data_IF_240937797665
#
_entry.id   IF_240937797665
#
_cell.length_a   1.000
_cell.length_b   1.000
_cell.length_c   1.000
_cell.angle_alpha   90.00
_cell.angle_beta   90.00
_cell.angle_gamma   90.00
#
_symmetry.space_group_name_H-M   'P 1'
#
loop_
_entity.id
_entity.type
_entity.pdbx_description
1 polymer ?
#
# COMPACT_ATOMS: atom_id res chain seq x y z
N UNK A 1 18.75 -11.71 -1.73
CA UNK A 1 17.60 -10.89 -1.12
C UNK A 1 18.19 -9.43 -2.06
N UNK A 2 16.99 -8.86 -1.94
CA UNK A 2 17.08 -7.85 -2.86
C UNK A 2 16.81 -6.56 -2.06
N UNK A 3 17.70 -6.32 -1.49
CA UNK A 3 18.03 -5.12 -0.83
C UNK A 3 18.84 -3.76 -1.20
N UNK A 4 17.48 -2.76 -0.89
CA UNK A 4 17.43 -1.52 -1.70
C UNK A 4 18.19 -0.26 -0.33
N UNK A 5 18.61 0.62 -0.88
CA UNK A 5 18.83 1.70 0.29
C UNK A 5 18.53 3.40 -0.29
N UNK A 6 17.62 4.04 0.35
CA UNK A 6 16.43 5.18 -0.33
C UNK A 6 17.68 5.88 -0.34
N UNK A 7 18.23 6.89 -1.09
CA UNK A 7 19.26 7.66 -1.13
C UNK A 7 18.36 8.62 -1.21
N UNK A 8 17.30 9.27 -1.81
CA UNK A 8 16.75 10.61 -1.97
C UNK A 8 15.08 10.38 -2.15
N UNK A 9 14.14 11.59 -1.51
CA UNK A 9 12.97 11.82 -1.95
C UNK A 9 12.90 12.52 -2.38
N UNK A 10 12.23 13.17 -3.65
CA UNK A 10 12.13 14.31 -4.27
C UNK A 10 10.34 14.44 -4.76
N UNK A 11 9.91 15.54 -4.82
CA UNK A 11 8.57 15.95 -5.50
C UNK A 11 8.79 16.14 -6.83
N UNK A 12 7.61 15.44 -7.77
CA UNK A 12 8.00 15.76 -9.16
C UNK A 12 5.96 15.73 -9.30
N UNK A 13 6.43 15.95 -10.71
CA UNK A 13 4.23 15.82 -11.73
C UNK A 13 5.06 14.59 -12.56
N UNK A 14 3.98 14.15 -12.24
CA UNK A 14 3.49 13.06 -13.96
C UNK A 14 2.13 13.55 -14.69
N UNK A 15 2.38 13.94 -15.64
CA UNK A 15 0.86 14.57 -16.28
C UNK A 15 0.63 15.72 -15.29
N UNK A 16 -0.36 15.89 -14.98
CA UNK A 16 -1.00 16.60 -13.81
C UNK A 16 -1.22 16.47 -12.11
N UNK A 17 -0.50 15.02 -11.96
CA UNK A 17 -0.44 14.42 -10.89
C UNK A 17 0.64 14.52 -10.44
N UNK A 18 0.72 15.77 -8.84
CA UNK A 18 2.04 15.50 -7.84
C UNK A 18 1.96 14.21 -7.49
N UNK A 19 3.30 13.95 -7.28
CA UNK A 19 4.01 12.45 -7.42
C UNK A 19 5.28 12.39 -6.29
N UNK A 20 5.40 11.70 -5.77
CA UNK A 20 6.85 11.70 -5.17
C UNK A 20 7.62 10.40 -6.05
N UNK A 21 8.97 11.03 -5.90
CA UNK A 21 9.86 10.03 -6.52
C UNK A 21 11.02 9.42 -5.45
N UNK A 22 10.93 8.33 -4.93
CA UNK A 22 12.03 7.71 -4.07
C UNK A 22 12.64 6.90 -5.13
N UNK A 23 14.20 7.46 -5.21
CA UNK A 23 15.53 6.89 -5.52
C UNK A 23 15.93 6.22 -4.39
N UNK A 24 16.50 5.05 -4.77
CA UNK A 24 16.99 3.48 -4.34
C UNK A 24 18.65 3.47 -5.28
N UNK A 25 19.08 2.83 -4.09
CA UNK A 25 20.45 2.09 -4.71
C UNK A 25 20.35 0.38 -4.32
N UNK A 26 20.42 -0.31 -4.81
CA UNK A 26 20.74 -1.95 -4.53
C UNK A 26 22.27 -2.02 -4.45
N UNK A 27 22.49 -3.60 -3.57
CA UNK A 27 23.43 -3.71 -3.05
C UNK A 27 24.88 -3.52 -4.46
N UNK A 28 24.45 -4.08 -5.67
CA UNK A 28 25.42 -3.82 -6.88
C UNK A 28 25.54 -2.24 -7.00
N UNK A 29 24.80 -1.43 -6.46
CA UNK A 29 24.71 0.14 -6.65
C UNK A 29 23.93 0.42 -8.34
N UNK A 30 23.12 -0.10 -8.41
CA UNK A 30 22.25 0.11 -9.45
C UNK A 30 21.52 0.97 -9.42
N UNK A 31 20.56 1.74 -9.89
CA UNK A 31 19.80 2.58 -9.33
C UNK A 31 18.34 2.61 -9.60
N UNK A 32 17.29 2.33 -8.35
CA UNK A 32 15.69 2.31 -8.88
C UNK A 32 15.01 3.43 -8.17
N UNK A 33 13.76 3.86 -9.30
CA UNK A 33 13.13 4.85 -8.63
C UNK A 33 11.95 4.36 -8.73
N UNK A 34 11.18 4.55 -7.52
CA UNK A 34 9.96 4.05 -6.75
C UNK A 34 8.84 5.12 -7.13
N UNK A 35 7.79 5.53 -7.85
CA UNK A 35 7.22 6.56 -8.01
C UNK A 35 5.69 6.65 -7.57
N UNK A 36 5.25 7.34 -6.69
CA UNK A 36 3.63 7.33 -6.04
C UNK A 36 2.77 8.43 -6.33
N UNK A 37 1.57 8.57 -6.42
CA UNK A 37 0.79 9.92 -6.16
C UNK A 37 0.81 10.25 -4.76
N UNK A 38 0.93 11.64 -4.91
CA UNK A 38 1.02 11.98 -2.94
C UNK A 38 0.05 11.80 -2.44
N UNK A 39 -1.38 12.20 -3.10
CA UNK A 39 -2.74 11.06 -2.25
C UNK A 39 -2.13 10.07 -2.13
N UNK A 40 -1.63 8.89 -2.72
CA UNK A 40 -1.69 7.61 -1.45
C UNK A 40 -1.18 7.65 -0.79
N UNK A 41 -0.83 8.44 0.32
CA UNK A 41 -0.61 8.43 1.52
C UNK A 41 -1.97 8.62 2.18
N UNK A 42 -2.57 9.40 1.85
CA UNK A 42 -4.15 9.75 2.43
C UNK A 42 -4.90 7.82 2.04
N UNK A 43 -5.19 7.86 0.65
CA UNK A 43 -5.21 6.79 0.50
C UNK A 43 -4.79 5.07 1.55
N UNK A 44 -3.81 5.11 1.79
CA UNK A 44 -3.28 4.31 3.13
C UNK A 44 -4.12 4.24 4.37
N UNK A 45 -4.26 5.47 4.46
CA UNK A 45 -4.12 5.77 6.08
C UNK A 45 -6.30 5.77 5.38
N UNK A 46 -6.88 6.05 5.04
CA UNK A 46 -8.32 5.68 4.71
C UNK A 46 -8.30 4.00 4.50
N UNK A 47 -7.52 3.38 3.63
CA UNK A 47 -7.59 1.73 3.47
C UNK A 47 -7.63 1.20 4.86
N UNK A 48 -6.47 1.33 5.46
CA UNK A 48 -6.52 0.04 6.78
C UNK A 48 -6.67 1.27 8.22
N UNK A 49 -7.11 2.09 8.39
CA UNK A 49 -7.23 3.32 9.11
C UNK A 49 -6.13 3.29 9.81
N UNK A 50 -4.88 3.61 9.09
CA UNK A 50 -3.41 4.41 9.61
C UNK A 50 -3.76 6.07 10.16
N UNK A 51 -3.47 5.92 11.30
CA UNK A 51 -3.19 7.67 11.30
C UNK A 51 -2.55 8.29 10.11
N UNK A 52 -3.11 9.53 9.66
CA UNK A 52 -3.05 10.17 9.00
C UNK A 52 -1.48 11.00 9.66
N UNK A 53 -0.85 11.19 10.53
CA UNK A 53 0.04 11.61 11.14
C UNK A 53 1.54 10.06 11.68
N UNK A 54 0.77 9.08 10.92
CA UNK A 54 1.78 7.98 10.87
C UNK A 54 2.38 7.59 9.63
N UNK A 55 3.59 9.00 9.11
CA UNK A 55 3.91 8.69 7.99
C UNK A 55 4.92 7.65 8.04
N UNK A 56 5.37 7.33 9.15
CA UNK A 56 6.29 6.27 8.71
C UNK A 56 5.89 4.51 8.16
N UNK A 57 4.49 4.36 8.93
CA UNK A 57 3.74 3.10 8.97
C UNK A 57 3.14 3.56 7.38
N UNK A 58 2.87 4.32 6.97
CA UNK A 58 2.56 4.85 5.91
C UNK A 58 3.34 5.00 4.53
N UNK A 59 4.24 5.57 4.76
CA UNK A 59 5.40 4.90 4.22
C UNK A 59 5.98 2.97 4.21
N UNK A 60 6.71 2.64 5.29
CA UNK A 60 6.02 1.12 5.34
C UNK A 60 5.54 0.56 4.19
N UNK A 61 4.48 0.77 4.27
CA UNK A 61 3.25 0.11 3.42
C UNK A 61 3.32 0.01 1.42
N UNK A 62 3.14 1.62 1.53
CA UNK A 62 4.04 1.96 0.13
C UNK A 62 5.00 1.11 -0.63
N UNK A 63 6.20 1.37 0.01
CA UNK A 63 7.35 0.75 0.13
C UNK A 63 7.77 -0.76 -0.30
N UNK A 64 6.74 -1.19 0.24
CA UNK A 64 7.06 -2.53 0.01
C UNK A 64 5.89 -3.48 -0.32
N UNK A 65 4.85 -2.60 -0.31
CA UNK A 65 3.63 -3.66 -1.18
C UNK A 65 3.74 -4.20 -2.32
N UNK A 66 4.87 -3.03 -3.51
CA UNK A 66 5.01 -4.10 -4.76
C UNK A 66 6.03 -5.34 -4.74
N UNK A 67 6.16 -5.41 -3.49
CA UNK A 67 7.30 -7.33 -3.46
C UNK A 67 6.55 -8.20 -2.40
N UNK A 68 4.77 -7.89 -1.72
CA UNK A 68 3.97 -8.63 -1.71
C UNK A 68 3.98 -10.06 -2.65
N UNK A 69 3.56 -10.88 -2.05
CA UNK A 69 3.38 -11.90 -2.96
C UNK A 69 1.83 -12.01 -3.53
N UNK A 70 2.27 -12.54 -4.96
CA UNK A 70 0.24 -12.39 -4.94
C UNK A 70 -0.55 -13.98 -4.39
N UNK A 71 -1.59 -13.55 -3.26
CA UNK A 71 -2.55 -14.41 -2.95
C UNK A 71 -2.92 -15.09 -3.68
N UNK A 72 -3.51 -14.82 -5.04
CA UNK A 72 -4.31 -14.96 -5.73
C UNK A 72 -3.86 -16.66 -6.17
N UNK A 73 -2.42 -16.92 -5.84
CA UNK A 73 -1.86 -18.22 -6.05
C UNK A 73 -1.98 -19.13 -4.64
N UNK A 74 -2.15 -20.39 -5.03
CA UNK A 74 -2.40 -20.71 -4.03
C UNK A 74 -1.14 -21.07 -2.92
N UNK A 75 0.34 -21.60 -3.65
CA UNK A 75 1.55 -21.52 -3.09
C UNK A 75 1.70 -20.34 -1.82
N UNK A 76 1.27 -18.62 -2.55
CA UNK A 76 1.56 -17.78 -1.93
C UNK A 76 0.30 -17.71 -0.44
N UNK A 77 -0.80 -18.19 -0.99
CA UNK A 77 -1.69 -18.72 0.07
C UNK A 77 -1.48 -19.01 1.17
N UNK A 78 -0.80 -20.37 0.67
CA UNK A 78 0.03 -21.57 2.34
C UNK A 78 0.71 -20.70 2.98
N UNK A 79 1.58 -20.10 2.25
CA UNK A 79 2.91 -19.57 2.92
C UNK A 79 2.40 -17.75 3.26
N UNK A 80 1.21 -17.43 3.62
CA UNK A 80 1.18 -16.27 3.63
C UNK A 80 1.51 -16.22 5.64
N UNK A 81 1.67 -15.13 5.91
CA UNK A 81 2.74 -14.51 6.86
C UNK A 81 1.14 -14.27 8.04
N UNK A 82 0.35 -13.37 7.72
CA UNK A 82 -1.08 -13.19 8.07
C UNK A 82 -2.24 -14.56 8.68
N UNK A 83 -2.17 -15.53 7.24
CA UNK A 83 -2.86 -16.82 7.75
C UNK A 83 -2.04 -17.66 9.10
N UNK A 84 -1.15 -17.48 8.53
CA UNK A 84 -0.83 -19.00 9.80
C UNK A 84 -0.15 -18.05 10.96
N UNK A 85 -0.64 -17.23 11.15
CA UNK A 85 -1.20 -16.25 12.46
C UNK A 85 -2.61 -16.17 12.62
N UNK A 86 -3.43 -16.81 11.72
CA UNK A 86 -4.71 -17.20 11.97
C UNK A 86 -6.06 -15.82 11.59
N UNK A 87 -5.13 -14.89 10.97
CA UNK A 87 -5.96 -14.02 10.42
C UNK A 87 -6.29 -14.53 9.06
N UNK A 88 -7.54 -15.13 8.90
CA UNK A 88 -8.25 -15.38 7.98
C UNK A 88 -9.35 -15.22 7.81
N UNK A 89 -10.29 -14.74 6.86
CA UNK A 89 -11.90 -14.77 6.55
C UNK A 89 -12.45 -16.06 6.04
N UNK A 90 -13.96 -15.99 6.98
CA UNK A 90 -14.40 -17.11 6.67
C UNK A 90 -14.99 -16.88 4.96
N UNK A 91 -15.44 -17.58 3.93
CA UNK A 91 -15.62 -17.46 2.55
C UNK A 91 -16.70 -18.49 2.24
N UNK A 92 -17.89 -18.10 2.01
CA UNK A 92 -18.65 -19.05 1.65
C UNK A 92 -18.77 -19.76 0.27
N UNK A 93 -18.22 -20.79 0.15
CA UNK A 93 -18.01 -21.52 -1.36
C UNK A 93 -19.37 -22.87 -1.40
N UNK A 94 -20.05 -22.93 -2.26
CA UNK A 94 -20.52 -24.46 -2.51
C UNK A 94 -20.62 -25.25 -2.06
N UNK A 95 -19.41 -25.77 -1.52
CA UNK A 95 -19.36 -26.74 -0.49
C UNK A 95 -18.71 -26.74 0.67
N UNK A 96 -19.40 -25.22 1.17
CA UNK A 96 -19.47 -25.03 3.10
C UNK A 96 -18.20 -23.77 3.22
N UNK A 97 -18.25 -23.40 4.06
CA UNK A 97 -17.31 -22.39 4.90
C UNK A 97 -15.63 -22.34 4.23
N UNK A 98 -14.76 -21.97 3.60
CA UNK A 98 -13.75 -22.02 3.55
C UNK A 98 -13.10 -21.05 4.03
N UNK A 99 -11.95 -21.41 4.83
CA UNK A 99 -10.96 -20.08 5.45
C UNK A 99 -10.11 -19.76 4.86
N UNK A 100 -9.85 -18.53 3.89
CA UNK A 100 -8.94 -17.45 3.76
C UNK A 100 -8.44 -16.73 4.03
N UNK A 101 -6.94 -16.14 3.61
CA UNK A 101 -6.33 -15.21 4.03
C UNK A 101 -7.00 -14.05 4.18
N UNK A 102 -7.33 -12.89 5.06
CA UNK A 102 -7.36 -11.64 5.23
C UNK A 102 -6.50 -10.46 4.51
N UNK A 103 -7.75 -10.15 3.43
CA UNK A 103 -6.79 -9.40 2.88
C UNK A 103 -8.16 -7.83 2.67
N UNK A 104 -7.83 -6.84 2.24
CA UNK A 104 -8.74 -5.41 2.26
C UNK A 104 -10.22 -5.80 1.89
N UNK A 105 -10.53 -6.46 1.33
CA UNK A 105 -12.44 -6.40 0.08
C UNK A 105 -12.66 -7.51 1.60
N UNK A 106 -12.44 -8.95 2.03
CA UNK A 106 -12.64 -9.87 2.44
C UNK A 106 -12.66 -9.79 4.62
N UNK A 107 -11.69 -8.72 4.81
CA UNK A 107 -11.78 -8.38 6.27
C UNK A 107 -13.00 -8.27 7.20
N UNK A 108 -13.22 -9.01 7.96
CA UNK A 108 -14.20 -8.68 8.48
C UNK A 108 -14.19 -6.99 9.62
N UNK A 109 -13.32 -6.34 9.33
CA UNK A 109 -13.24 -5.26 10.13
C UNK A 109 -11.90 -4.54 9.19
N UNK A 110 -11.63 -3.34 9.29
CA UNK A 110 -10.56 -2.21 9.00
C UNK A 110 -9.41 -2.83 9.73
N UNK A 111 -9.58 -2.96 10.75
CA UNK A 111 -8.01 -3.30 11.85
C UNK A 111 -7.38 -4.80 11.29
N UNK A 112 -8.30 -5.81 11.29
CA UNK A 112 -7.98 -6.80 10.65
C UNK A 112 -7.52 -7.24 9.43
N UNK A 113 -7.85 -6.67 8.41
CA UNK A 113 -7.21 -5.82 6.97
C UNK A 113 -6.11 -4.96 7.37
N UNK A 114 -5.74 -4.18 8.51
CA UNK A 114 -4.66 -3.34 8.70
C UNK A 114 -3.20 -4.67 9.48
N UNK A 115 -4.10 -5.48 10.27
CA UNK A 115 -3.16 -6.59 10.97
C UNK A 115 -2.68 -6.97 9.72
N UNK A 116 -3.35 -7.76 9.06
CA UNK A 116 -2.86 -8.86 7.98
C UNK A 116 -1.77 -8.44 7.27
N UNK A 117 -2.10 -7.02 6.71
CA UNK A 117 -1.34 -6.65 5.82
C UNK A 117 -0.02 -6.08 6.56
N UNK A 118 0.00 -5.31 7.90
CA UNK A 118 1.50 -4.95 8.55
C UNK A 118 2.12 -6.05 8.43
N UNK A 119 1.39 -7.57 9.08
CA UNK A 119 2.45 -8.91 8.82
C UNK A 119 2.88 -8.89 8.01
N UNK A 120 2.29 -8.75 6.49
CA UNK A 120 2.76 -9.07 5.05
C UNK A 120 3.71 -8.31 4.87
N UNK A 121 3.96 -6.84 5.51
CA UNK A 121 5.05 -6.04 5.21
C UNK A 121 6.60 -6.57 5.98
N UNK A 122 6.09 -6.62 6.98
CA UNK A 122 6.90 -7.28 8.36
C UNK A 122 7.76 -8.06 7.35
N UNK A 123 7.02 -9.55 6.94
CA UNK A 123 7.41 -10.51 6.47
C UNK A 123 8.93 -9.98 5.38
N UNK A 124 8.27 -9.14 4.31
CA UNK A 124 8.67 -8.61 3.37
C UNK A 124 10.18 -8.07 3.51
N UNK A 125 9.94 -7.29 4.74
CA UNK A 125 11.21 -6.53 5.34
C UNK A 125 12.24 -7.36 5.81
N UNK A 126 11.90 -8.61 5.72
CA UNK A 126 13.31 -9.96 6.42
C UNK A 126 13.57 -10.29 4.66
N UNK A 127 12.69 -10.04 3.57
CA UNK A 127 13.32 -10.76 2.57
C UNK A 127 13.54 -9.48 1.65
N UNK A 128 12.69 -9.09 1.03
CA UNK A 128 13.21 -7.67 0.33
C UNK A 128 13.63 -6.44 0.96
N UNK A 129 14.33 -6.14 1.67
CA UNK A 129 14.39 -4.75 2.71
C UNK A 129 14.51 -3.68 1.62
N UNK A 130 13.35 -2.50 1.84
CA UNK A 130 13.98 -1.24 1.95
C UNK A 130 14.68 -0.96 2.84
N UNK A 131 15.43 0.06 2.81
CA UNK A 131 16.52 0.21 4.02
C UNK A 131 16.66 1.98 3.96
N UNK A 132 16.36 2.89 5.15
CA UNK A 132 16.76 4.00 5.39
C UNK A 132 18.03 4.18 5.58
N UNK A 133 18.90 5.47 5.12
CA UNK A 133 20.48 5.01 5.66
C UNK A 133 20.72 5.89 7.04
N UNK A 134 21.20 5.54 7.38
CA UNK A 134 21.46 5.38 9.33
C UNK A 134 22.83 5.73 9.35
N UNK A 135 22.99 6.30 10.14
CA UNK A 135 24.55 6.74 10.95
C UNK A 135 24.48 8.14 11.04
N UNK A 136 25.60 8.68 11.89
CA UNK A 136 26.05 10.10 12.41
C UNK A 136 25.87 11.10 11.15
N UNK A 137 25.01 12.09 11.16
CA UNK A 137 25.22 12.69 10.25
C UNK A 137 24.30 12.62 8.75
N UNK A 138 24.15 11.62 9.35
CA UNK A 138 23.23 11.10 8.02
C UNK A 138 21.59 11.48 7.88
N UNK A 139 21.63 12.31 6.72
CA UNK A 139 19.98 13.11 7.00
C UNK A 139 18.88 12.23 6.43
N UNK A 140 18.12 11.28 7.10
CA UNK A 140 16.80 10.76 6.89
C UNK A 140 16.12 11.46 5.40
N UNK A 141 16.08 10.84 4.60
CA UNK A 141 15.04 11.54 2.94
C UNK A 141 13.55 11.39 3.18
N UNK A 142 13.57 10.74 4.18
CA UNK A 142 11.76 10.51 4.36
C UNK A 142 11.29 12.00 5.03
N UNK A 143 12.07 12.61 5.61
CA UNK A 143 11.98 14.08 6.57
C UNK A 143 11.37 15.22 4.96
N UNK A 144 11.53 14.58 3.83
CA UNK A 144 10.58 15.19 2.38
C UNK A 144 8.95 15.11 3.13
N UNK A 145 8.45 13.60 3.64
CA UNK A 145 7.01 13.56 2.59
C UNK A 145 6.98 13.91 4.67
N UNK A 146 7.17 13.68 5.81
CA UNK A 146 7.21 14.12 7.46
C UNK A 146 6.20 15.58 7.00
N UNK A 147 6.96 15.98 6.77
CA UNK A 147 6.86 17.98 6.33
C UNK A 147 4.85 17.95 5.76
N UNK A 148 4.58 17.01 5.09
CA UNK A 148 3.39 17.23 4.96
C UNK A 148 2.77 16.64 5.40
N UNK A 149 1.32 17.90 5.99
CA UNK A 149 0.33 17.38 6.15
C UNK A 149 -0.93 16.73 5.69
N UNK A 150 -1.38 15.61 5.98
CA UNK A 150 -2.44 14.77 5.09
C UNK A 150 -3.33 15.38 6.22
N UNK A 151 -4.35 15.69 5.41
CA UNK A 151 -5.80 16.76 5.85
C UNK A 151 -6.42 14.95 6.62
N UNK A 152 -7.17 15.11 8.16
CA UNK A 152 -8.05 14.22 8.76
C UNK A 152 -9.17 14.09 8.09
N UNK A 153 -10.16 15.32 7.66
CA UNK A 153 -11.26 15.48 6.96
C UNK A 153 -11.28 14.50 5.77
N UNK A 154 -10.14 14.78 4.84
CA UNK A 154 -10.28 14.20 3.71
C UNK A 154 -10.34 12.38 3.97
N UNK A 155 -9.57 12.18 4.93
CA UNK A 155 -9.13 10.55 5.26
C UNK A 155 -9.85 10.40 5.98
N UNK A 156 -11.49 10.49 6.24
CA UNK A 156 -12.53 10.38 7.19
C UNK A 156 -13.65 10.38 5.54
N UNK A 157 -13.58 11.11 4.75
CA UNK A 157 -14.57 11.04 3.35
C UNK A 157 -14.17 9.61 2.46
N UNK A 158 -12.69 9.54 2.39
CA UNK A 158 -12.59 8.44 1.67
C UNK A 158 -12.51 6.71 2.56
N UNK A 159 -12.24 6.85 4.08
CA UNK A 159 -12.95 5.80 4.31
C UNK A 159 -14.29 5.48 4.35
N UNK A 160 -14.47 6.48 4.23
CA UNK A 160 -16.55 6.01 3.76
C UNK A 160 -16.63 5.68 2.60
N UNK A 161 -15.86 5.96 1.75
CA UNK A 161 -15.70 5.52 0.18
C UNK A 161 -15.39 3.87 -0.06
N UNK A 162 -14.53 3.75 0.58
CA UNK A 162 -13.52 2.15 0.97
C UNK A 162 -14.72 1.25 1.95
N UNK A 163 -15.21 1.95 2.98
CA UNK A 163 -15.93 0.84 3.51
C UNK A 163 -17.42 0.40 2.62
N UNK A 164 -17.88 1.80 1.74
CA UNK A 164 -18.85 1.31 1.03
C UNK A 164 -18.47 -0.03 -0.95
N UNK A 165 -16.68 0.44 -0.70
CA UNK A 165 -16.46 -0.68 -1.76
C UNK A 165 -16.42 -1.92 -1.11
N UNK A 166 -16.05 -1.92 -0.15
CA UNK A 166 -15.42 -3.56 0.97
C UNK A 166 -17.07 -3.95 0.97
N UNK A 167 -17.93 -3.34 1.47
CA UNK A 167 -19.65 -3.86 1.62
C UNK A 167 -19.81 -4.12 0.09
N UNK A 168 -19.72 -3.31 -0.86
CA UNK A 168 -20.47 -3.89 -2.02
C UNK A 168 -19.21 -5.38 -2.97
N UNK A 169 -18.31 -4.98 -2.28
CA UNK A 169 -17.24 -6.68 -2.47
C UNK A 169 -17.99 -7.55 -1.80
N UNK A 170 -18.16 -7.54 -0.68
CA UNK A 170 -19.13 -8.71 -0.17
C UNK A 170 -20.38 -9.13 0.22
N UNK A 171 -21.07 -8.04 -1.24
CA UNK A 171 -22.63 -8.77 -1.17
C UNK A 171 -23.29 -7.93 -0.37
N UNK A 172 -23.01 -7.18 0.28
CA UNK A 172 -23.96 -6.49 1.17
C UNK A 172 -24.65 -5.46 0.82
N UNK A 173 -24.23 -4.92 -0.55
CA UNK A 173 -24.74 -3.96 -1.04
C UNK A 173 -24.98 -4.10 -2.38
N UNK A 174 -26.29 -3.68 -2.90
CA UNK A 174 -26.65 -3.42 -4.60
C UNK A 174 -25.38 -2.83 -5.25
N UNK A 175 -25.07 -3.03 -6.51
CA UNK A 175 -24.09 -2.21 -7.08
C UNK A 175 -24.40 -0.87 -7.44
N UNK A 176 -24.27 0.25 -6.62
CA UNK A 176 -24.46 1.30 -6.98
C UNK A 176 -24.37 1.90 -8.17
N UNK A 177 -25.53 2.10 -9.22
CA UNK A 177 -25.00 2.84 -10.62
C UNK A 177 -24.05 3.75 -10.72
N UNK A 178 -24.12 5.10 -9.60
CA UNK A 178 -23.97 6.22 -9.94
C UNK A 178 -23.33 6.73 -8.94
N UNK A 179 -22.01 6.55 -8.08
CA UNK A 179 -21.15 7.19 -7.11
C UNK A 179 -19.67 7.34 -8.35
N UNK A 180 -19.35 9.07 -8.68
CA UNK A 180 -18.38 9.37 -9.34
C UNK A 180 -17.31 8.75 -8.02
N UNK A 181 -16.57 8.03 -8.60
CA UNK A 181 -15.43 8.11 -7.61
C UNK A 181 -14.85 9.72 -7.65
N UNK A 182 -14.72 9.41 -5.97
CA UNK A 182 -14.18 11.04 -5.40
C UNK A 182 -12.66 11.29 -6.97
N UNK A 183 -12.79 12.35 -7.39
CA UNK A 183 -11.83 12.82 -8.37
C UNK A 183 -10.33 12.10 -7.78
N UNK A 184 -10.16 11.07 -8.33
CA UNK A 184 -8.37 10.30 -8.08
C UNK A 184 -7.95 11.36 -9.42
N UNK A 185 -6.77 11.70 -9.35
CA UNK A 185 -5.98 12.48 -9.97
C UNK A 185 -5.64 11.20 -11.19
N UNK A 186 -6.30 11.24 -12.50
CA UNK A 186 -5.69 10.27 -13.30
C UNK A 186 -4.43 9.57 -13.30
N UNK A 187 -4.55 8.09 -12.93
CA UNK A 187 -2.90 7.78 -13.30
C UNK A 187 -2.46 7.65 -14.44
N UNK A 188 -1.47 8.28 -14.55
CA UNK A 188 -0.53 9.12 -16.03
C UNK A 188 -0.64 7.61 -16.63
N UNK A 189 -1.10 7.39 -18.46
CA UNK A 189 -0.22 6.10 -18.80
C UNK A 189 1.08 6.81 -19.05
N UNK A 190 1.79 5.80 -18.91
CA UNK A 190 3.47 5.94 -18.96
C UNK A 190 3.95 6.43 -20.36
N UNK A 191 5.00 7.63 -21.17
CA UNK A 191 4.74 7.54 -22.35
C UNK A 191 5.62 6.09 -23.08
N UNK A 192 5.23 4.89 -23.85
CA UNK A 192 5.97 4.39 -24.62
C UNK A 192 7.32 4.81 -24.78
N UNK A 193 8.14 3.56 -24.09
CA UNK A 193 9.33 3.95 -24.54
C UNK A 193 9.94 3.90 -25.73
N UNK A 194 10.25 5.11 -26.38
CA UNK A 194 10.88 4.91 -27.53
C UNK A 194 12.32 4.29 -27.71
N UNK A 195 12.54 3.20 -28.07
CA UNK A 195 13.92 2.51 -28.31
C UNK A 195 14.76 4.25 -28.83
N UNK A 196 16.03 4.09 -28.76
CA UNK A 196 16.65 4.78 -29.08
C UNK A 196 17.88 4.02 -29.92
#
# INVERSE_FOLDING_TARGET
MDERTITEITEGVIGETPTWHVGMVDAEGRKHIHVFPQETLTWRAAEYGIDPADTDTLLDVILHEPFLPDLSTPEAAVADPAARAGLTAATLGAKGATAEPVRLHNAPTTKAARDAHLLRIDNVKQTHRVQVPAGKGVKDPRTAIRGKRIDPGHVAELAGYVDAMKRQARGETAPTTTRSRPAMNPVPTLPEATDA
#
